data_IF_101216153048
#
_entry.id   IF_101216153048
#
_cell.length_a   1.000
_cell.length_b   1.000
_cell.length_c   1.000
_cell.angle_alpha   90.00
_cell.angle_beta   90.00
_cell.angle_gamma   90.00
#
_symmetry.space_group_name_H-M   'P 1'
#
loop_
_entity.id
_entity.type
_entity.pdbx_description
1 polymer ?
#
# COMPACT_ATOMS: atom_id res chain seq x y z
N UNK A 1 -0.13 -2.33 -11.97
CA UNK A 1 -0.83 -1.42 -11.15
C UNK A 1 0.38 -1.61 -10.14
N UNK A 2 0.77 -0.25 -9.83
CA UNK A 2 1.65 0.33 -8.37
C UNK A 2 0.99 -0.43 -7.17
N UNK A 3 0.27 0.18 -7.15
CA UNK A 3 -0.70 0.08 -5.41
C UNK A 3 -0.55 -1.80 -5.38
N UNK A 4 -0.72 -2.19 -6.43
CA UNK A 4 -1.08 -3.81 -6.21
C UNK A 4 0.33 -4.26 -6.02
N UNK A 5 1.21 -4.26 -6.69
CA UNK A 5 2.94 -4.43 -6.32
C UNK A 5 3.45 -4.09 -5.19
N UNK A 6 2.92 -2.46 -4.87
CA UNK A 6 3.34 -2.51 -3.70
C UNK A 6 2.42 -3.13 -2.07
N UNK A 7 1.34 -3.05 -2.45
CA UNK A 7 0.58 -4.37 -1.42
C UNK A 7 1.34 -5.15 -0.97
N UNK A 8 1.72 -6.02 -2.18
CA UNK A 8 1.89 -7.25 -2.48
C UNK A 8 3.50 -7.30 -1.79
N UNK A 9 4.39 -6.49 -1.70
CA UNK A 9 5.47 -6.03 -1.07
C UNK A 9 5.56 -6.15 0.62
N UNK A 10 4.39 -4.78 0.82
CA UNK A 10 3.85 -4.83 2.23
C UNK A 10 3.55 -6.25 2.73
N UNK A 11 2.96 -7.09 2.15
CA UNK A 11 1.92 -8.28 2.65
C UNK A 11 3.10 -9.20 3.12
N UNK A 12 4.45 -9.77 2.04
CA UNK A 12 5.19 -10.47 1.99
C UNK A 12 6.26 -10.07 2.91
N UNK A 13 6.52 -8.71 3.23
CA UNK A 13 7.16 -8.13 5.20
C UNK A 13 6.62 -8.81 6.08
N UNK A 14 4.92 -8.38 5.88
CA UNK A 14 4.07 -8.52 7.08
C UNK A 14 3.91 -10.09 7.26
N UNK A 15 4.15 -10.88 6.47
CA UNK A 15 3.95 -12.29 6.42
C UNK A 15 4.84 -13.01 7.13
N UNK A 16 6.33 -12.53 7.48
CA UNK A 16 7.68 -12.87 7.75
C UNK A 16 7.65 -12.25 9.04
N UNK A 17 6.49 -11.56 9.66
CA UNK A 17 6.96 -10.90 11.07
C UNK A 17 7.53 -9.71 11.05
N UNK A 18 7.59 -9.08 9.96
CA UNK A 18 7.73 -7.48 10.14
C UNK A 18 7.76 -6.79 10.86
N UNK A 19 7.94 -5.41 11.45
CA UNK A 19 6.95 -4.62 12.36
C UNK A 19 6.48 -3.64 11.24
N UNK A 20 5.40 -3.06 11.79
CA UNK A 20 4.30 -1.73 10.71
C UNK A 20 5.19 -0.81 9.95
N UNK A 21 6.68 -0.06 10.85
CA UNK A 21 7.58 0.42 10.13
C UNK A 21 8.38 -0.10 9.03
N UNK A 22 8.77 -1.46 9.28
CA UNK A 22 9.19 -2.51 7.76
C UNK A 22 8.19 -2.86 6.77
N UNK A 23 6.93 -2.72 6.83
CA UNK A 23 5.81 -3.03 5.79
C UNK A 23 5.55 -1.96 5.82
N UNK A 24 5.97 -0.84 6.01
CA UNK A 24 5.41 0.87 5.40
C UNK A 24 6.63 0.89 4.38
N UNK A 25 8.27 0.82 4.84
CA UNK A 25 8.90 1.01 4.02
C UNK A 25 9.33 0.09 2.66
N UNK A 26 8.41 -1.30 2.95
CA UNK A 26 8.46 -2.16 1.68
C UNK A 26 7.69 -1.23 1.03
N UNK A 27 6.26 -1.12 1.40
CA UNK A 27 5.37 -0.68 0.12
C UNK A 27 6.11 0.44 -0.07
N UNK A 28 6.56 1.68 0.26
CA UNK A 28 7.14 2.61 -0.35
C UNK A 28 8.46 2.30 -1.44
N UNK A 29 9.02 1.56 -0.91
CA UNK A 29 10.74 1.56 -1.62
C UNK A 29 10.07 0.33 -3.08
N UNK A 30 9.06 -0.37 -3.09
CA UNK A 30 9.08 -1.33 -4.22
C UNK A 30 8.09 -0.11 -5.56
N UNK A 31 7.45 0.82 -5.29
CA UNK A 31 6.75 1.80 -6.01
C UNK A 31 6.93 3.34 -6.36
N UNK A 32 7.88 3.81 -5.23
CA UNK A 32 8.12 4.97 -5.34
C UNK A 32 6.65 5.66 -5.01
N UNK A 33 5.51 5.31 -4.36
CA UNK A 33 4.64 5.83 -4.18
C UNK A 33 5.23 6.87 -2.79
N UNK A 34 4.32 8.30 -2.67
CA UNK A 34 5.21 9.23 -1.53
C UNK A 34 3.71 8.44 -0.34
N UNK A 35 4.53 8.79 0.42
CA UNK A 35 3.97 8.10 2.20
C UNK A 35 3.02 9.16 2.67
N UNK A 36 3.36 10.41 1.94
CA UNK A 36 2.43 11.67 1.92
C UNK A 36 0.73 11.50 1.99
N UNK A 37 0.91 10.86 0.64
CA UNK A 37 -0.28 10.55 -0.23
C UNK A 37 -1.08 9.03 -0.13
N UNK A 38 -0.23 8.29 0.24
CA UNK A 38 -0.44 6.71 1.57
C UNK A 38 -0.87 6.82 2.21
N UNK A 39 -2.05 6.05 2.42
CA UNK A 39 -2.49 5.53 3.37
C UNK A 39 -2.41 3.77 3.27
N UNK A 40 -1.57 3.13 4.19
CA UNK A 40 -0.98 1.96 4.57
C UNK A 40 -2.16 1.20 5.78
N UNK A 41 -2.43 -0.09 5.61
CA UNK A 41 -3.25 -0.57 6.42
C UNK A 41 -2.74 -1.75 7.03
N UNK A 42 -1.85 -2.25 7.93
CA UNK A 42 -1.75 -3.58 8.77
C UNK A 42 -2.86 -4.13 9.68
N UNK A 43 -3.29 -5.60 9.03
CA UNK A 43 -4.59 -6.47 9.77
C UNK A 43 -3.77 -7.97 9.94
N UNK A 44 -3.41 -8.52 11.18
CA UNK A 44 -3.33 -9.51 11.32
C UNK A 44 -4.52 -10.59 11.39
N UNK A 45 -5.45 -11.42 11.37
CA UNK A 45 -6.36 -12.29 12.00
C UNK A 45 -5.91 -13.96 11.88
N UNK A 46 -5.42 -14.24 13.04
CA UNK A 46 -5.28 -15.65 12.99
C UNK A 46 -3.71 -15.87 12.15
N UNK A 47 -3.99 -16.96 11.52
CA UNK A 47 -2.38 -16.94 10.54
C UNK A 47 -2.74 -15.95 9.50
N UNK A 48 -3.12 -15.57 9.23
CA UNK A 48 -3.68 -14.43 8.07
C UNK A 48 -3.03 -12.99 8.18
N UNK A 49 -2.18 -12.45 6.89
CA UNK A 49 -2.22 -10.96 7.11
C UNK A 49 -2.76 -10.42 6.10
N UNK A 50 -3.25 -9.36 6.01
CA UNK A 50 -3.63 -8.81 5.41
C UNK A 50 -2.91 -7.09 5.02
N UNK A 51 -2.48 -6.76 4.20
CA UNK A 51 -1.88 -5.38 3.63
C UNK A 51 -3.04 -4.65 2.98
N UNK A 52 -3.45 -3.33 2.96
CA UNK A 52 -4.17 -2.59 2.30
C UNK A 52 -3.45 -1.23 1.94
N UNK A 53 -3.47 -0.97 0.83
CA UNK A 53 -2.66 0.18 0.67
C UNK A 53 -3.90 1.20 -0.36
N UNK A 54 -3.87 2.07 0.01
CA UNK A 54 -4.73 3.51 -0.54
C UNK A 54 -3.99 4.81 -0.87
N UNK A 55 -3.86 5.18 -2.10
CA UNK A 55 -2.77 5.83 -2.88
C UNK A 55 -3.55 7.07 -3.26
N UNK A 56 -3.54 8.77 -3.29
CA UNK A 56 -4.15 9.61 -3.59
C UNK A 56 -3.65 10.00 -4.95
N UNK A 57 -3.16 9.68 -6.26
CA UNK A 57 -2.86 10.61 -7.22
C UNK A 57 -3.02 11.78 -7.40
N UNK A 58 -2.68 12.65 -6.88
CA UNK A 58 -2.70 14.26 -7.02
C UNK A 58 -2.13 14.98 -8.60
N UNK A 59 -2.81 15.63 -9.53
CA UNK A 59 -2.20 16.09 -10.31
C UNK A 59 -1.69 17.46 -9.90
N UNK A 60 -0.38 17.79 -10.18
CA UNK A 60 0.26 18.79 -9.59
C UNK A 60 0.23 20.33 -11.03
N UNK A 61 -0.71 19.69 -12.25
CA UNK A 61 -1.01 20.49 -12.93
C UNK A 61 -2.32 21.28 -12.91
N UNK A 62 -2.61 23.06 -13.06
CA UNK A 62 -3.78 22.81 -13.15
C UNK A 62 -4.79 22.55 -13.90
N UNK A 63 -5.47 22.19 -14.09
CA UNK A 63 -6.21 21.24 -15.42
C UNK A 63 -6.81 22.58 -15.70
N UNK A 64 -6.56 22.97 -16.71
CA UNK A 64 -7.67 23.99 -17.40
C UNK A 64 -9.01 23.22 -17.98
N UNK A 65 -10.41 22.90 -17.48
CA UNK A 65 -11.33 21.89 -17.64
C UNK A 65 -12.20 21.39 -16.79
N UNK A 66 -13.30 20.70 -16.98
CA UNK A 66 -14.32 20.29 -15.64
C UNK A 66 -12.75 19.44 -15.26
N UNK A 67 -12.57 19.87 -13.70
CA UNK A 67 -12.45 19.21 -12.63
C UNK A 67 -12.46 17.91 -12.91
N UNK A 68 -11.09 17.11 -13.22
CA UNK A 68 -10.84 15.64 -12.84
C UNK A 68 -10.84 15.54 -11.82
N UNK A 69 -11.51 14.51 -10.80
CA UNK A 69 -11.10 14.21 -9.23
C UNK A 69 -10.06 13.67 -9.42
N UNK A 70 -9.18 14.12 -7.73
CA UNK A 70 -8.95 13.44 -7.19
C UNK A 70 -8.78 11.39 -7.50
N UNK A 71 -7.56 10.84 -8.18
CA UNK A 71 -7.55 9.53 -8.42
C UNK A 71 -7.18 8.73 -7.69
N UNK A 72 -7.69 8.00 -6.80
CA UNK A 72 -7.76 6.76 -5.74
C UNK A 72 -7.54 5.86 -6.10
N UNK A 73 -6.20 5.12 -6.01
CA UNK A 73 -5.35 4.30 -6.31
C UNK A 73 -5.64 3.26 -5.10
N UNK A 74 -6.28 2.19 -4.88
CA UNK A 74 -6.19 0.68 -4.00
C UNK A 74 -5.93 -0.36 -4.30
N UNK A 75 -5.37 -1.07 -3.38
CA UNK A 75 -5.43 -2.56 -3.15
C UNK A 75 -5.27 -3.11 -1.83
N UNK A 76 -5.89 -4.30 -2.04
CA UNK A 76 -5.66 -5.67 -0.35
C UNK A 76 -4.89 -6.33 -0.74
N UNK A 77 -4.02 -6.81 -0.29
CA UNK A 77 -3.42 -8.22 -0.46
C UNK A 77 -3.67 -8.78 0.68
N UNK A 78 -3.75 -10.31 0.75
CA UNK A 78 -4.24 -11.16 1.81
C UNK A 78 -2.73 -12.40 1.58
N UNK A 79 -1.92 -12.82 2.54
CA UNK A 79 -1.24 -13.96 2.72
C UNK A 79 -1.46 -14.47 4.26
N UNK A 80 -0.95 -16.21 4.02
CA UNK A 80 -0.47 -16.76 5.34
C UNK A 80 0.62 -16.20 5.99
N UNK A 81 0.80 -15.94 7.19
CA UNK A 81 2.30 -15.73 8.08
C UNK A 81 2.77 -16.81 8.05
N UNK A 82 4.68 -16.30 8.04
CA UNK A 82 5.25 -17.82 8.13
C UNK A 82 5.22 -17.95 9.46
N UNK A 83 5.04 -19.57 10.02
CA UNK A 83 4.93 -20.02 11.39
C UNK A 83 6.46 -19.85 11.96
N UNK A 84 6.74 -19.07 12.73
CA UNK A 84 7.59 -18.85 13.47
C UNK A 84 7.94 -20.09 14.49
#
# INVERSE_FOLDING_TARGET
MLAQHSAREGVRMAATGGSTRQVEDAVIGSSGLSLRDSRITRSVDGDRVTVKVVHVARTEVPLVGPLLPEVTLSATVTMHREAG
#
